data_IF_642775376564
#
_entry.id   IF_642775376564
#
_cell.length_a   1.000
_cell.length_b   1.000
_cell.length_c   1.000
_cell.angle_alpha   90.00
_cell.angle_beta   90.00
_cell.angle_gamma   90.00
#
_symmetry.space_group_name_H-M   'P 1'
#
loop_
_entity.id
_entity.type
_entity.pdbx_description
1 polymer ?
#
# COMPACT_ATOMS: atom_id res chain seq x y z
N UNK A 1 11.37 36.97 23.47
CA UNK A 1 9.67 36.22 22.64
C UNK A 1 10.03 34.72 23.26
N UNK A 2 8.93 34.64 24.08
CA UNK A 2 8.58 33.12 24.52
C UNK A 2 7.86 32.82 23.16
N UNK A 3 8.68 31.79 22.55
CA UNK A 3 7.84 31.31 21.52
C UNK A 3 6.61 30.25 22.08
N UNK A 4 6.13 30.76 21.37
CA UNK A 4 4.69 29.46 21.40
C UNK A 4 4.68 28.36 20.73
N UNK A 5 5.50 27.69 21.28
CA UNK A 5 4.57 26.20 21.10
C UNK A 5 3.87 25.59 21.56
N UNK A 6 3.00 25.83 20.23
CA UNK A 6 1.49 25.71 20.41
C UNK A 6 1.90 23.86 20.02
N UNK A 7 1.67 23.23 21.63
CA UNK A 7 1.71 21.91 21.73
C UNK A 7 0.52 21.47 20.44
N UNK A 8 0.84 20.69 19.15
CA UNK A 8 0.49 20.00 18.39
C UNK A 8 -0.28 18.67 18.85
N UNK A 9 -2.11 19.40 19.35
CA UNK A 9 -3.07 18.02 19.79
C UNK A 9 -2.74 17.03 18.74
N UNK A 10 -2.25 15.84 18.76
CA UNK A 10 -1.94 14.43 18.43
C UNK A 10 -3.18 13.54 18.20
N UNK A 11 -4.30 14.13 19.57
CA UNK A 11 -5.16 13.01 19.60
C UNK A 11 -6.35 12.81 18.42
N UNK A 12 -6.66 12.30 18.35
CA UNK A 12 -7.92 11.97 17.10
C UNK A 12 -9.01 11.08 17.76
N UNK A 13 -10.53 11.53 17.58
CA UNK A 13 -11.26 10.44 18.14
C UNK A 13 -11.49 9.28 17.43
N UNK A 14 -11.62 8.16 18.09
CA UNK A 14 -11.54 6.89 17.46
C UNK A 14 -13.09 6.52 17.25
N UNK A 15 -13.37 6.43 15.98
CA UNK A 15 -15.08 5.99 16.09
C UNK A 15 -14.90 4.50 15.88
N UNK A 16 -16.45 3.96 16.33
CA UNK A 16 -16.53 2.87 15.96
C UNK A 16 -17.13 2.24 14.43
N UNK A 17 -16.03 1.60 14.17
CA UNK A 17 -16.81 1.35 13.06
C UNK A 17 -18.00 -0.06 12.87
N UNK A 18 -18.61 0.68 11.68
CA UNK A 18 -19.98 -0.83 11.68
C UNK A 18 -19.45 -1.82 11.33
N UNK A 19 -19.83 -3.13 12.03
CA UNK A 19 -19.97 -4.45 11.57
C UNK A 19 -20.23 -5.02 10.06
N UNK A 20 -19.52 -5.85 9.17
CA UNK A 20 -19.38 -5.92 7.96
C UNK A 20 -19.98 -7.36 8.15
N UNK A 21 -21.36 -7.28 7.34
CA UNK A 21 -21.98 -8.85 7.94
C UNK A 21 -21.16 -9.95 7.23
N UNK A 22 -21.43 -11.14 8.33
CA UNK A 22 -20.29 -12.60 8.20
C UNK A 22 -20.21 -12.88 6.29
N UNK A 23 -21.87 -12.72 5.97
CA UNK A 23 -21.95 -13.29 4.68
C UNK A 23 -21.55 -12.54 3.44
N UNK A 24 -21.69 -10.99 3.86
CA UNK A 24 -20.85 -10.01 2.91
C UNK A 24 -18.77 -10.55 3.12
N UNK A 25 -18.57 -10.86 4.18
CA UNK A 25 -17.40 -11.11 4.07
C UNK A 25 -16.81 -12.75 3.96
N UNK A 26 -17.98 -13.32 3.72
CA UNK A 26 -18.03 -14.57 2.69
C UNK A 26 -17.34 -14.76 1.20
N UNK A 27 -18.22 -13.69 0.81
CA UNK A 27 -18.19 -13.18 -0.98
C UNK A 27 -17.22 -12.64 -1.30
N UNK A 28 -15.75 -12.13 -0.05
CA UNK A 28 -14.56 -11.81 -0.70
C UNK A 28 -13.68 -12.78 -0.52
N UNK A 29 -12.34 -12.06 -1.40
CA UNK A 29 -11.58 -12.63 -1.49
C UNK A 29 -10.60 -12.60 -0.15
N UNK A 30 -9.97 -14.35 0.10
CA UNK A 30 -9.45 -14.00 1.47
C UNK A 30 -7.58 -13.93 1.28
N UNK A 31 -7.16 -13.41 2.31
CA UNK A 31 -5.34 -13.47 2.31
C UNK A 31 -4.74 -13.55 3.71
N UNK A 32 -3.85 -12.82 3.63
CA UNK A 32 -3.63 -12.84 5.43
C UNK A 32 -2.52 -14.24 5.27
N UNK A 33 -2.45 -14.02 6.49
CA UNK A 33 -2.03 -15.45 7.54
C UNK A 33 -2.90 -16.80 7.48
N UNK A 34 -2.48 -17.58 6.30
CA UNK A 34 -3.37 -18.93 6.22
C UNK A 34 -4.99 -18.54 5.56
N UNK A 35 -4.68 -17.55 4.69
CA UNK A 35 -6.17 -17.12 4.15
C UNK A 35 -7.32 -16.95 5.04
N UNK A 36 -6.93 -16.11 6.07
CA UNK A 36 -7.86 -16.36 7.05
C UNK A 36 -9.08 -14.77 7.30
N UNK A 37 -8.47 -13.81 6.68
CA UNK A 37 -8.51 -12.28 6.85
C UNK A 37 -9.29 -11.50 5.27
N UNK A 38 -10.63 -11.09 5.68
CA UNK A 38 -11.33 -10.38 4.54
C UNK A 38 -11.74 -9.08 4.77
N UNK A 39 -12.09 -8.16 4.38
CA UNK A 39 -12.72 -7.44 4.44
C UNK A 39 -11.99 -5.84 5.01
N UNK A 40 -10.59 -5.86 5.05
CA UNK A 40 -10.12 -4.97 5.76
C UNK A 40 -9.60 -4.01 4.92
N UNK A 41 -9.51 -4.46 3.47
CA UNK A 41 -9.10 -3.26 2.30
C UNK A 41 -10.17 -2.64 2.10
N UNK A 42 -11.63 -3.14 2.32
CA UNK A 42 -12.56 -2.58 1.98
C UNK A 42 -13.00 -1.29 2.98
N UNK A 43 -12.50 -1.88 4.25
CA UNK A 43 -12.40 -0.54 5.46
C UNK A 43 -11.90 0.50 5.26
N UNK A 44 -10.42 -0.12 5.15
CA UNK A 44 -8.75 0.77 5.69
C UNK A 44 -8.60 1.19 4.18
N UNK A 45 -8.75 0.95 2.93
CA UNK A 45 -8.48 1.12 1.81
C UNK A 45 -7.41 2.61 1.62
N UNK A 46 -7.99 3.78 1.92
CA UNK A 46 -7.77 5.06 2.66
C UNK A 46 -6.34 5.31 3.18
N UNK A 47 -6.07 4.70 4.48
CA UNK A 47 -5.02 4.80 5.40
C UNK A 47 -4.23 4.04 4.81
N UNK A 48 -4.58 2.83 4.19
CA UNK A 48 -3.68 1.70 3.52
C UNK A 48 -3.09 1.85 2.22
N UNK A 49 -3.66 3.13 1.58
CA UNK A 49 -3.47 2.81 0.16
C UNK A 49 -2.12 3.18 -0.61
N UNK A 50 -1.11 4.16 1.01
CA UNK A 50 0.77 4.58 0.46
C UNK A 50 1.22 3.42 0.84
N UNK A 51 1.29 2.22 1.85
CA UNK A 51 2.06 1.26 1.99
C UNK A 51 1.52 0.18 0.96
N UNK A 52 0.47 -0.09 0.51
CA UNK A 52 0.27 -1.52 -0.42
C UNK A 52 -0.01 -1.41 -1.46
N UNK A 53 0.67 -1.63 -2.47
CA UNK A 53 0.20 -1.51 -3.79
C UNK A 53 -0.78 -2.17 -4.84
N UNK A 54 -2.09 -2.67 -3.96
CA UNK A 54 -2.57 -3.26 -4.41
C UNK A 54 -3.86 -3.15 -3.73
N UNK A 55 -4.73 -2.11 -4.81
CA UNK A 55 -5.97 -1.59 -4.50
C UNK A 55 -6.83 -2.14 -4.04
N UNK A 56 -7.35 -3.81 -4.28
CA UNK A 56 -8.52 -3.94 -4.72
C UNK A 56 -8.77 -5.33 -3.85
N UNK A 57 -7.44 -5.27 -3.09
CA UNK A 57 -7.39 -7.09 -2.03
C UNK A 57 -8.37 -7.98 -1.70
N UNK A 58 -9.67 -7.24 -1.22
CA UNK A 58 -10.86 -8.01 -1.20
C UNK A 58 -11.27 -8.47 -2.54
N UNK A 59 -11.49 -8.46 -3.55
CA UNK A 59 -12.04 -8.53 -4.48
C UNK A 59 -10.91 -8.98 -5.99
N UNK A 60 -9.63 -9.22 -5.81
CA UNK A 60 -9.04 -9.70 -6.49
C UNK A 60 -8.58 -11.26 -6.02
N UNK A 61 -8.64 -12.19 -6.54
CA UNK A 61 -7.58 -13.36 -6.63
C UNK A 61 -6.17 -13.01 -6.29
N UNK A 62 -5.39 -14.15 -5.68
CA UNK A 62 -4.51 -14.88 -5.66
C UNK A 62 -2.96 -14.55 -7.04
N UNK A 63 -4.16 -14.90 -8.28
CA UNK A 63 -3.50 -15.06 -9.36
C UNK A 63 -3.51 -13.74 -10.07
N UNK A 64 -4.21 -12.97 -9.71
CA UNK A 64 -4.27 -11.48 -10.32
C UNK A 64 -3.43 -10.28 -9.75
N UNK A 65 -3.44 -10.73 -8.17
CA UNK A 65 -2.70 -9.82 -7.42
C UNK A 65 -1.16 -10.19 -7.83
N UNK A 66 -0.71 -11.24 -8.07
CA UNK A 66 0.93 -11.76 -8.51
C UNK A 66 0.73 -11.10 -10.01
N UNK A 67 0.04 -11.43 -10.90
CA UNK A 67 0.44 -10.81 -12.29
C UNK A 67 0.19 -9.36 -11.99
N UNK A 68 -0.83 -8.47 -11.81
CA UNK A 68 -0.55 -6.45 -11.10
C UNK A 68 0.35 -6.91 -10.56
N UNK A 69 1.03 -6.84 -9.20
CA UNK A 69 2.48 -6.58 -9.11
C UNK A 69 3.42 -6.47 -10.00
N UNK A 70 3.57 -7.87 -10.77
CA UNK A 70 4.67 -7.98 -11.40
C UNK A 70 4.66 -6.60 -12.72
N UNK A 71 3.16 -6.56 -13.07
CA UNK A 71 3.05 -5.71 -14.17
C UNK A 71 3.36 -4.25 -14.02
N UNK A 72 2.98 -3.68 -12.47
CA UNK A 72 3.46 -2.77 -11.74
C UNK A 72 4.99 -2.39 -11.25
N UNK A 73 5.49 -3.87 -10.72
CA UNK A 73 6.63 -3.63 -10.64
C UNK A 73 7.85 -3.35 -11.70
N UNK A 74 7.37 -4.22 -12.91
CA UNK A 74 7.99 -3.59 -13.92
C UNK A 74 7.57 -2.48 -14.63
N UNK A 75 6.73 -1.93 -14.95
CA UNK A 75 6.23 -0.20 -15.00
C UNK A 75 7.11 0.49 -13.78
N UNK A 76 7.30 0.38 -12.63
CA UNK A 76 7.84 1.27 -11.95
C UNK A 76 9.91 1.10 -11.85
N UNK A 77 9.64 0.06 -12.46
CA UNK A 77 11.21 -0.03 -12.19
C UNK A 77 12.13 1.08 -13.55
N UNK A 78 13.15 1.63 -12.63
CA UNK A 78 13.96 2.93 -13.40
C UNK A 78 15.63 2.39 -13.67
N UNK A 79 16.10 1.57 -14.58
CA UNK A 79 17.17 1.24 -14.94
C UNK A 79 18.56 2.23 -14.28
N UNK A 80 17.98 3.66 -14.71
CA UNK A 80 18.97 4.76 -14.30
C UNK A 80 18.71 5.14 -12.91
N UNK A 81 17.82 4.87 -12.08
CA UNK A 81 17.70 4.68 -10.19
C UNK A 81 18.56 4.03 -9.88
N UNK A 82 18.12 2.73 -10.72
CA UNK A 82 19.21 1.68 -10.20
C UNK A 82 20.72 1.69 -10.46
N UNK A 83 21.24 2.28 -11.35
CA UNK A 83 22.36 1.85 -11.78
C UNK A 83 22.89 3.94 -12.15
N UNK A 84 23.43 3.86 -11.28
CA UNK A 84 23.78 5.54 -11.42
C UNK A 84 25.21 5.97 -12.01
N UNK A 85 25.73 4.88 -12.27
CA UNK A 85 26.81 5.48 -13.20
C UNK A 85 27.97 4.27 -13.89
N UNK A 86 27.67 3.74 -15.08
CA UNK A 86 28.87 3.47 -16.23
C UNK A 86 28.65 4.65 -17.33
N UNK A 87 29.50 5.90 -16.90
CA UNK A 87 29.17 6.59 -17.92
C UNK A 87 31.48 6.59 -17.51
N UNK A 88 32.12 5.88 -18.79
CA UNK A 88 33.06 5.92 -18.56
C UNK A 88 33.56 7.52 -18.80
N UNK A 89 34.31 7.89 -17.90
CA UNK A 89 34.97 9.48 -18.03
C UNK A 89 35.77 9.63 -19.08
N UNK A 90 35.76 9.26 -20.24
CA UNK A 90 36.47 9.42 -20.99
C UNK A 90 36.89 10.83 -20.93
N UNK A 91 38.33 11.33 -19.94
CA UNK A 91 38.54 12.73 -20.07
C UNK A 91 40.06 12.52 -20.82
N UNK A 92 40.02 12.74 -21.88
CA UNK A 92 40.71 13.49 -22.92
C UNK A 92 40.93 14.52 -23.71
N UNK A 93 41.25 15.50 -23.71
CA UNK A 93 42.47 15.49 -24.20
C UNK A 93 43.85 15.55 -23.51
#
# INVERSE_FOLDING_TARGET
>A
MKGDEDEFDWQVEQQVDMETSKEQLIELQKYGFGNKMSGVFTKLQEELSDVIDIRNSDRTTASERRRERLDAETSIFCHDHYLPVSHPKNSSP
#
